data_IF_966519837355
#
_entry.id   IF_966519837355
#
_cell.length_a   1.000
_cell.length_b   1.000
_cell.length_c   1.000
_cell.angle_alpha   90.00
_cell.angle_beta   90.00
_cell.angle_gamma   90.00
#
_symmetry.space_group_name_H-M   'P 1'
#
loop_
_entity.id
_entity.type
_entity.pdbx_description
1 polymer ?
#
# COMPACT_ATOMS: atom_id res chain seq x y z
N UNK A 1 25.97 18.38 34.16
CA UNK A 1 24.44 18.80 33.33
C UNK A 1 25.26 19.44 32.18
N UNK A 2 25.26 18.24 30.87
CA UNK A 2 25.48 19.09 29.59
C UNK A 2 24.16 19.61 28.98
N UNK A 3 23.92 20.09 28.40
CA UNK A 3 22.66 20.06 27.51
C UNK A 3 22.99 19.68 26.37
N UNK A 4 22.36 18.73 25.56
CA UNK A 4 22.16 17.80 24.77
C UNK A 4 21.45 18.74 23.71
N UNK A 5 22.36 19.01 22.68
CA UNK A 5 21.69 19.96 21.30
C UNK A 5 21.28 19.29 20.33
N UNK A 6 19.74 18.89 20.35
CA UNK A 6 19.04 18.32 19.09
C UNK A 6 19.38 18.59 17.91
N UNK A 7 20.30 18.46 16.89
CA UNK A 7 20.57 19.26 15.92
C UNK A 7 19.31 18.35 14.64
N UNK A 8 18.47 18.50 15.05
CA UNK A 8 17.32 18.01 13.67
C UNK A 8 17.31 18.79 12.73
N UNK A 9 18.00 18.06 11.54
CA UNK A 9 17.89 18.28 10.15
C UNK A 9 16.81 18.15 9.33
N UNK A 10 15.59 18.88 9.62
CA UNK A 10 14.45 18.91 9.03
C UNK A 10 15.14 19.70 7.38
N UNK A 11 15.03 18.65 6.66
CA UNK A 11 14.93 18.77 5.02
C UNK A 11 13.44 18.52 4.63
N UNK A 12 12.76 20.07 4.59
CA UNK A 12 11.68 20.13 4.29
C UNK A 12 11.53 20.36 2.58
N UNK A 13 11.49 19.08 1.90
CA UNK A 13 10.77 18.82 0.27
C UNK A 13 9.43 19.03 0.56
N UNK A 14 8.64 20.24 0.85
CA UNK A 14 7.32 20.46 0.31
C UNK A 14 7.07 20.24 -0.77
N UNK A 15 6.96 18.65 -1.84
CA UNK A 15 6.57 18.51 -2.67
C UNK A 15 4.78 18.39 -2.65
N UNK A 16 4.11 19.93 -3.15
CA UNK A 16 2.63 19.99 -2.94
C UNK A 16 2.41 19.12 -3.81
N UNK A 17 1.97 17.37 -3.77
CA UNK A 17 1.16 16.64 -4.56
C UNK A 17 -0.36 16.56 -4.74
N UNK A 18 -1.01 17.50 -5.84
CA UNK A 18 -2.21 17.71 -5.81
C UNK A 18 -2.21 16.88 -6.69
N UNK A 19 -3.27 15.83 -5.59
CA UNK A 19 -3.66 14.76 -6.42
C UNK A 19 -5.32 15.09 -7.29
N UNK A 20 -5.67 15.40 -8.14
CA UNK A 20 -6.94 15.76 -8.91
C UNK A 20 -7.34 14.69 -9.49
N UNK A 21 -8.62 14.18 -8.41
CA UNK A 21 -9.21 12.99 -9.00
C UNK A 21 -10.53 13.18 -9.43
N UNK A 22 -10.44 12.74 -10.72
CA UNK A 22 -10.82 13.05 -11.84
C UNK A 22 -11.35 11.90 -11.74
N UNK A 23 -12.68 11.60 -11.27
CA UNK A 23 -13.57 10.65 -11.55
C UNK A 23 -15.02 11.27 -11.84
N UNK A 24 -15.70 11.27 -13.02
CA UNK A 24 -16.42 11.73 -13.58
C UNK A 24 -17.64 11.84 -13.22
N UNK A 25 -17.91 13.27 -13.76
CA UNK A 25 -19.52 14.06 -14.26
C UNK A 25 -20.33 13.06 -15.58
N UNK A 26 -21.11 12.02 -15.14
CA UNK A 26 -22.10 12.55 -15.98
C UNK A 26 -23.44 11.09 -15.66
N UNK A 27 -24.42 12.30 -14.62
CA UNK A 27 -25.77 11.40 -14.99
C UNK A 27 -26.51 12.84 -14.82
N UNK A 28 -26.91 12.67 -15.36
CA UNK A 28 -28.48 13.28 -16.19
C UNK A 28 -29.38 13.06 -15.49
N UNK A 29 -30.50 14.21 -15.61
CA UNK A 29 -31.22 14.07 -14.33
C UNK A 29 -32.50 12.58 -14.88
N UNK A 30 -33.30 11.64 -14.61
CA UNK A 30 -34.41 11.71 -14.42
C UNK A 30 -35.19 11.36 -12.83
N UNK A 31 -36.01 12.26 -12.45
CA UNK A 31 -37.23 12.32 -13.35
C UNK A 31 -38.32 11.72 -11.73
N UNK A 32 -38.85 13.21 -11.07
CA UNK A 32 -39.91 13.33 -9.93
C UNK A 32 -40.99 12.68 -10.62
N UNK A 33 -41.76 11.21 -9.93
CA UNK A 33 -43.12 11.02 -10.06
C UNK A 33 -43.64 10.19 -8.67
N UNK A 34 -44.54 10.75 -7.92
CA UNK A 34 -45.10 10.36 -6.81
C UNK A 34 -46.01 9.24 -6.89
N UNK A 35 -46.31 7.89 -6.48
CA UNK A 35 -46.99 7.42 -6.36
C UNK A 35 -47.47 7.01 -4.70
N UNK A 36 -48.17 7.50 -4.41
CA UNK A 36 -48.95 7.30 -3.13
C UNK A 36 -49.62 5.52 -3.41
N UNK A 37 -49.39 4.92 -2.33
CA UNK A 37 -50.24 3.08 -2.71
C UNK A 37 -50.28 2.50 -0.83
N UNK A 38 -50.99 2.75 0.08
CA UNK A 38 -50.95 1.69 1.08
C UNK A 38 -51.52 0.81 0.66
N UNK A 39 -50.56 -0.52 1.26
CA UNK A 39 -51.77 -1.52 1.51
C UNK A 39 -51.19 -2.56 2.53
N UNK A 40 -52.11 -2.98 3.72
CA UNK A 40 -52.11 -3.77 4.94
C UNK A 40 -51.87 -5.49 4.23
N UNK A 41 -51.20 -6.21 4.58
CA UNK A 41 -51.56 -7.09 5.25
C UNK A 41 -50.56 -8.31 5.63
N UNK A 42 -50.58 -8.73 6.36
CA UNK A 42 -50.61 -9.66 7.81
C UNK A 42 -50.27 -11.24 6.97
N UNK A 43 -49.97 -11.93 7.03
CA UNK A 43 -49.63 -13.28 7.36
C UNK A 43 -48.50 -14.16 7.94
N UNK A 44 -49.14 -14.77 9.28
CA UNK A 44 -47.95 -15.70 9.68
C UNK A 44 -48.00 -16.84 8.83
N UNK A 45 -47.31 -17.96 9.16
CA UNK A 45 -47.34 -19.43 8.75
C UNK A 45 -45.87 -20.09 8.09
N UNK A 46 -45.47 -20.18 9.52
CA UNK A 46 -45.62 -22.07 9.32
C UNK A 46 -44.04 -22.82 8.86
N UNK A 47 -43.52 -23.55 9.14
CA UNK A 47 -42.68 -24.27 9.00
C UNK A 47 -42.56 -25.32 8.27
N UNK A 48 -41.24 -25.67 7.27
CA UNK A 48 -40.68 -27.16 6.81
C UNK A 48 -39.57 -26.65 6.56
N UNK A 49 -39.09 -28.26 6.73
CA UNK A 49 -37.76 -29.09 6.62
C UNK A 49 -38.01 -29.88 5.43
N UNK A 50 -37.05 -29.55 4.62
CA UNK A 50 -36.65 -31.49 3.78
C UNK A 50 -35.17 -31.00 3.18
N UNK A 51 -34.59 -32.64 3.46
CA UNK A 51 -33.55 -32.86 3.46
C UNK A 51 -33.73 -33.09 1.76
N UNK A 52 -32.51 -33.63 0.69
CA UNK A 52 -32.24 -33.75 -0.41
C UNK A 52 -30.43 -33.89 -0.91
N UNK A 53 -30.51 -34.92 -1.16
CA UNK A 53 -29.08 -35.32 -1.52
C UNK A 53 -29.53 -36.10 -3.00
N UNK A 54 -28.13 -35.96 -3.87
CA UNK A 54 -28.24 -36.53 -5.26
C UNK A 54 -27.96 -35.66 -6.41
N UNK A 55 -27.10 -35.03 -6.85
CA UNK A 55 -26.21 -36.39 -8.13
C UNK A 55 -26.21 -36.32 -9.41
N UNK A 56 -24.78 -36.65 -9.68
CA UNK A 56 -24.81 -36.76 -11.47
C UNK A 56 -24.38 -35.44 -12.30
N UNK A 57 -23.01 -35.19 -12.07
CA UNK A 57 -21.92 -35.77 -13.17
C UNK A 57 -22.75 -35.11 -14.46
N UNK A 58 -21.81 -34.30 -15.04
CA UNK A 58 -21.98 -33.75 -16.76
C UNK A 58 -20.94 -32.88 -17.19
N UNK A 59 -19.94 -34.04 -17.70
CA UNK A 59 -18.87 -33.55 -18.50
C UNK A 59 -19.03 -32.51 -19.92
N UNK A 60 -19.02 -31.55 -20.14
CA UNK A 60 -18.92 -30.53 -21.45
C UNK A 60 -17.15 -30.36 -21.86
N UNK A 61 -16.71 -31.03 -22.34
CA UNK A 61 -15.15 -30.48 -22.97
C UNK A 61 -16.22 -29.70 -23.92
N UNK A 62 -15.13 -28.59 -24.44
CA UNK A 62 -15.31 -28.00 -25.72
C UNK A 62 -14.67 -26.88 -26.58
N UNK A 63 -13.09 -27.37 -27.14
CA UNK A 63 -12.53 -26.56 -28.13
C UNK A 63 -13.10 -25.45 -28.17
N UNK A 64 -12.25 -24.47 -28.23
CA UNK A 64 -11.74 -23.72 -29.91
C UNK A 64 -10.31 -22.76 -29.58
N UNK A 65 -9.53 -22.66 -30.50
CA UNK A 65 -9.20 -21.66 -31.37
C UNK A 65 -8.21 -20.47 -30.34
N UNK A 66 -6.86 -21.04 -30.54
CA UNK A 66 -5.38 -20.02 -31.29
C UNK A 66 -5.92 -18.96 -32.18
N UNK A 67 -5.48 -17.78 -31.82
CA UNK A 67 -5.46 -16.36 -32.98
C UNK A 67 -4.08 -15.73 -32.51
N UNK A 68 -3.44 -15.98 -33.22
CA UNK A 68 -1.71 -15.59 -33.64
C UNK A 68 -1.86 -14.11 -34.26
N UNK A 69 -1.63 -13.36 -33.37
CA UNK A 69 -1.61 -11.82 -33.88
C UNK A 69 0.53 -11.48 -33.97
N UNK A 70 0.60 -11.45 -35.27
CA UNK A 70 2.09 -10.80 -35.45
C UNK A 70 1.90 -9.64 -35.63
N UNK A 71 2.87 -8.73 -34.87
CA UNK A 71 3.27 -7.26 -34.88
C UNK A 71 4.35 -7.08 -36.05
N UNK A 72 4.68 -7.06 -36.88
CA UNK A 72 5.98 -6.63 -37.50
C UNK A 72 6.39 -5.25 -37.09
N UNK A 73 7.81 -5.42 -37.90
CA UNK A 73 8.88 -4.36 -37.39
C UNK A 73 8.55 -2.69 -37.73
N UNK A 74 9.30 -1.56 -37.01
CA UNK A 74 9.93 -0.76 -37.60
C UNK A 74 10.78 0.31 -37.39
N UNK A 75 12.06 -0.36 -38.52
CA UNK A 75 13.19 0.44 -37.89
C UNK A 75 13.16 2.03 -38.10
N UNK A 76 13.58 2.62 -37.26
CA UNK A 76 14.56 3.69 -37.52
C UNK A 76 15.70 4.56 -36.36
N UNK A 77 16.73 4.42 -37.02
CA UNK A 77 18.16 4.35 -36.57
C UNK A 77 17.90 6.17 -36.51
N UNK A 78 18.58 6.95 -36.50
CA UNK A 78 19.66 8.00 -36.31
C UNK A 78 20.04 8.69 -35.44
N UNK A 79 21.67 9.04 -35.97
CA UNK A 79 22.91 8.97 -35.04
C UNK A 79 23.31 10.79 -34.76
N UNK A 80 23.88 10.97 -33.65
CA UNK A 80 24.62 12.16 -33.64
C UNK A 80 25.28 11.62 -32.98
N UNK A 81 26.96 12.37 -33.22
CA UNK A 81 28.02 12.05 -32.90
C UNK A 81 28.33 13.59 -32.08
N UNK A 82 28.95 13.68 -30.89
CA UNK A 82 29.37 14.72 -30.54
C UNK A 82 30.63 14.36 -28.80
N UNK A 83 31.54 13.54 -29.22
CA UNK A 83 32.78 14.38 -28.54
C UNK A 83 32.76 14.81 -26.58
N UNK A 84 33.41 13.62 -25.99
CA UNK A 84 34.33 13.70 -25.00
C UNK A 84 35.20 14.81 -24.92
N UNK A 85 34.89 15.38 -23.50
CA UNK A 85 36.04 15.92 -22.69
C UNK A 85 36.40 15.35 -21.71
N UNK A 86 37.47 14.67 -21.30
CA UNK A 86 38.37 13.79 -20.43
C UNK A 86 38.24 14.89 -19.44
N UNK A 87 37.67 14.49 -18.53
CA UNK A 87 38.26 15.43 -16.62
C UNK A 87 38.22 14.38 -15.75
N UNK A 88 38.95 13.33 -15.60
CA UNK A 88 39.27 12.72 -14.70
C UNK A 88 39.62 13.09 -13.40
N UNK A 89 38.73 13.31 -12.69
CA UNK A 89 38.89 13.72 -11.18
C UNK A 89 38.60 11.91 -10.72
N UNK A 90 39.41 11.53 -9.89
CA UNK A 90 40.05 10.13 -9.48
C UNK A 90 39.30 10.56 -8.05
N UNK A 91 38.16 11.10 -7.61
CA UNK A 91 37.91 11.29 -6.65
C UNK A 91 37.35 9.76 -5.93
N UNK A 92 38.24 9.65 -4.78
CA UNK A 92 37.86 8.84 -3.76
C UNK A 92 36.83 8.64 -3.10
N UNK A 93 35.81 8.02 -3.75
CA UNK A 93 34.23 8.24 -2.88
C UNK A 93 34.35 6.77 -3.04
N UNK A 94 34.47 5.93 -1.55
CA UNK A 94 34.55 4.64 -1.55
C UNK A 94 33.89 4.38 -0.05
N UNK A 95 32.51 5.19 0.08
CA UNK A 95 31.58 4.95 1.16
C UNK A 95 29.87 5.79 1.07
N UNK A 96 30.35 6.59 0.69
CA UNK A 96 29.31 7.87 1.10
C UNK A 96 27.68 7.79 -0.15
N UNK A 97 28.03 7.09 -1.06
CA UNK A 97 27.48 6.85 -1.68
C UNK A 97 26.39 5.97 -2.21
N UNK A 98 26.75 4.32 -1.23
CA UNK A 98 25.95 3.27 -1.09
C UNK A 98 24.95 4.04 -0.02
N UNK A 99 25.18 4.63 1.36
CA UNK A 99 24.19 4.87 1.96
C UNK A 99 23.24 5.93 1.53
N UNK A 100 23.80 6.86 0.67
CA UNK A 100 22.86 7.58 0.04
C UNK A 100 21.69 7.01 -0.82
N UNK A 101 22.46 6.42 -1.93
CA UNK A 101 21.28 5.11 -2.66
C UNK A 101 20.32 4.47 -1.83
N UNK A 102 21.00 3.52 -0.33
CA UNK A 102 19.78 3.18 0.77
C UNK A 102 18.94 4.19 0.98
N UNK A 103 19.28 5.36 1.55
CA UNK A 103 18.44 6.61 2.01
C UNK A 103 17.67 7.06 0.82
N UNK A 104 17.92 6.86 -0.58
CA UNK A 104 16.55 7.39 -1.42
C UNK A 104 15.82 5.74 -1.90
N UNK A 105 16.41 4.80 -1.40
CA UNK A 105 15.53 3.95 -1.48
C UNK A 105 14.65 3.83 0.03
N UNK A 106 14.80 4.16 1.18
CA UNK A 106 13.76 4.04 1.75
C UNK A 106 12.75 5.00 1.70
N UNK A 107 13.26 6.09 1.00
CA UNK A 107 12.26 7.55 0.76
C UNK A 107 11.26 7.24 -0.42
N UNK A 108 11.96 6.03 -1.63
CA UNK A 108 11.15 5.88 -2.65
C UNK A 108 9.79 5.07 -2.15
N UNK A 109 10.51 3.97 -1.03
CA UNK A 109 9.54 2.87 -0.76
C UNK A 109 8.35 3.74 0.35
N UNK A 110 8.68 4.62 1.37
CA UNK A 110 7.93 5.25 2.04
C UNK A 110 7.05 5.76 1.45
N UNK A 111 7.36 6.67 0.05
CA UNK A 111 6.72 7.28 -0.54
C UNK A 111 5.11 5.84 -1.46
N UNK A 112 5.71 5.32 -2.19
CA UNK A 112 5.32 3.93 -2.64
C UNK A 112 3.99 3.47 -2.01
N UNK A 113 4.71 3.26 -0.47
CA UNK A 113 3.56 2.77 0.71
C UNK A 113 2.65 3.59 1.17
N UNK A 114 2.93 4.97 1.36
CA UNK A 114 1.83 6.11 1.41
C UNK A 114 1.12 6.15 0.60
N UNK A 115 1.34 6.39 -0.91
CA UNK A 115 0.48 6.17 -1.96
C UNK A 115 -0.70 4.86 -2.23
N UNK A 116 0.26 3.71 -1.98
CA UNK A 116 -0.40 2.61 -1.77
C UNK A 116 -1.99 2.69 -0.71
N UNK A 117 -1.08 2.97 0.24
CA UNK A 117 -2.82 3.35 1.60
C UNK A 117 -3.36 4.51 1.03
N UNK A 118 -2.81 5.47 1.11
CA UNK A 118 -4.31 6.11 0.03
C UNK A 118 -5.02 5.63 -0.91
N UNK A 119 -4.63 5.15 -1.97
CA UNK A 119 -5.35 4.10 -2.96
C UNK A 119 -6.37 3.27 -2.20
N UNK A 120 -5.52 2.35 -1.36
CA UNK A 120 -6.58 1.14 -0.44
C UNK A 120 -7.63 2.23 -0.33
N UNK A 121 -7.71 2.89 0.90
CA UNK A 121 -8.72 4.34 1.61
C UNK A 121 -9.64 4.76 0.45
N UNK A 122 -9.71 5.36 -0.85
CA UNK A 122 -10.12 5.75 -2.33
C UNK A 122 -10.94 4.30 -2.56
N UNK A 123 -10.44 3.54 -2.38
CA UNK A 123 -10.58 1.99 -3.04
C UNK A 123 -12.32 1.65 -2.25
N UNK A 124 -13.59 1.87 -3.28
CA UNK A 124 -14.87 1.61 -3.04
C UNK A 124 -14.70 0.09 -2.39
N UNK A 125 -14.94 -0.35 -1.03
CA UNK A 125 -15.28 -1.89 -1.18
C UNK A 125 -16.83 -2.46 -1.69
N UNK A 126 -15.87 -3.55 -2.83
CA UNK A 126 -17.19 -3.92 -3.18
C UNK A 126 -17.84 -5.12 -2.66
N UNK A 127 -18.05 -5.16 -1.30
CA UNK A 127 -18.50 -6.33 -0.55
C UNK A 127 -20.18 -6.00 0.16
N UNK A 128 -20.40 -4.30 -0.04
CA UNK A 128 -21.35 -3.89 0.49
C UNK A 128 -22.43 -3.61 -0.06
N UNK A 129 -22.39 -4.06 -1.22
CA UNK A 129 -23.56 -3.46 -2.15
C UNK A 129 -24.68 -3.87 -2.27
N UNK A 130 -25.50 -4.68 -0.79
CA UNK A 130 -26.86 -5.11 -0.58
C UNK A 130 -27.61 -3.57 -0.41
N UNK A 131 -27.40 -2.64 -0.18
CA UNK A 131 -28.04 -1.68 0.23
C UNK A 131 -27.85 -0.37 -0.59
N UNK A 132 -28.30 0.16 -1.30
CA UNK A 132 -28.07 1.68 -2.58
C UNK A 132 -28.34 2.87 -1.81
N UNK A 133 -28.78 2.76 -0.39
CA UNK A 133 -28.69 3.61 0.61
C UNK A 133 -27.11 3.74 1.26
N UNK A 134 -26.54 2.90 1.58
CA UNK A 134 -25.34 2.53 1.73
C UNK A 134 -24.14 2.67 1.14
N UNK A 135 -23.56 4.22 1.36
CA UNK A 135 -22.37 4.58 0.61
C UNK A 135 -21.38 3.18 1.11
N UNK A 136 -20.59 2.91 -0.17
CA UNK A 136 -19.26 2.47 -0.43
C UNK A 136 -18.55 2.48 1.22
N UNK A 137 -18.64 1.65 1.76
CA UNK A 137 -17.67 2.12 3.46
C UNK A 137 -16.10 1.91 2.70
N UNK A 138 -15.15 3.23 2.82
CA UNK A 138 -14.10 3.20 2.75
C UNK A 138 -13.41 3.32 4.07
N UNK A 139 -12.24 2.41 4.19
CA UNK A 139 -11.87 2.40 5.74
C UNK A 139 -10.31 2.23 5.40
N UNK A 140 -9.59 2.23 6.40
CA UNK A 140 -8.10 1.62 6.57
C UNK A 140 -8.37 0.28 6.10
N UNK A 141 -7.53 -0.58 5.52
CA UNK A 141 -6.87 -2.03 5.51
C UNK A 141 -7.18 -2.70 7.04
N UNK A 142 -7.70 -3.55 7.50
CA UNK A 142 -7.59 -3.92 9.20
C UNK A 142 -7.89 -5.48 9.39
N UNK A 143 -7.26 -5.97 10.46
CA UNK A 143 -7.50 -7.35 10.46
C UNK A 143 -9.20 -7.99 11.19
N UNK A 144 -9.39 -8.93 10.02
CA UNK A 144 -10.93 -9.20 10.43
C UNK A 144 -11.62 -8.66 11.96
N UNK A 145 -10.65 -9.31 12.81
CA UNK A 145 -11.08 -9.06 14.62
C UNK A 145 -11.10 -7.74 14.76
N UNK A 146 -10.38 -6.64 14.62
CA UNK A 146 -10.15 -5.34 14.73
C UNK A 146 -10.37 -4.16 13.69
N UNK A 147 -11.83 -4.15 13.57
CA UNK A 147 -12.11 -2.83 12.16
C UNK A 147 -11.95 -1.54 13.09
N UNK A 148 -11.56 -1.61 14.45
CA UNK A 148 -10.72 -0.39 14.49
C UNK A 148 -9.46 0.44 13.84
N UNK A 149 -8.71 -0.85 12.72
CA UNK A 149 -7.56 -0.80 12.48
C UNK A 149 -6.57 -1.64 12.94
N UNK A 150 -5.30 -1.42 13.12
CA UNK A 150 -4.00 -2.87 13.39
C UNK A 150 -2.70 -2.00 13.36
N UNK A 151 -1.91 -2.84 13.30
CA UNK A 151 -0.31 -3.03 12.70
C UNK A 151 -0.34 -4.32 12.01
N UNK A 152 0.91 -3.74 10.93
CA UNK A 152 0.70 -4.88 9.35
C UNK A 152 2.15 -5.72 10.58
N UNK A 153 2.97 -5.07 11.57
CA UNK A 153 4.14 -5.73 11.99
C UNK A 153 5.36 -5.92 11.22
N UNK A 154 6.30 -5.89 11.48
CA UNK A 154 7.55 -4.96 10.81
C UNK A 154 7.69 -6.56 9.65
N UNK A 155 7.67 -6.11 8.96
CA UNK A 155 8.56 -7.13 7.89
C UNK A 155 9.36 -6.78 7.29
N UNK A 156 10.37 -7.65 6.23
CA UNK A 156 10.57 -8.69 7.24
C UNK A 156 10.81 -8.40 9.15
N UNK A 157 10.39 -9.21 9.79
CA UNK A 157 11.18 -8.99 11.31
C UNK A 157 12.29 -8.11 11.03
N UNK A 158 12.54 -7.70 12.27
CA UNK A 158 13.96 -7.29 12.80
C UNK A 158 14.40 -8.06 13.34
N UNK A 159 14.34 -9.07 13.81
CA UNK A 159 14.92 -10.30 14.30
C UNK A 159 16.03 -10.77 12.72
N UNK A 160 15.51 -11.00 11.62
CA UNK A 160 15.96 -11.26 10.48
C UNK A 160 17.15 -9.90 10.30
N UNK A 161 18.54 -10.16 10.41
CA UNK A 161 19.61 -9.27 9.92
C UNK A 161 19.54 -9.26 8.06
N UNK A 162 19.75 -8.28 7.75
CA UNK A 162 19.34 -7.89 6.14
C UNK A 162 21.23 -7.81 5.64
N UNK A 163 21.74 -7.42 6.69
CA UNK A 163 22.85 -7.11 6.41
C UNK A 163 23.91 -8.87 6.15
N UNK A 164 23.19 -9.73 6.40
CA UNK A 164 23.86 -11.32 5.91
C UNK A 164 23.37 -11.57 4.95
N UNK A 165 22.68 -10.81 4.41
CA UNK A 165 22.04 -11.35 2.71
C UNK A 165 23.11 -10.83 2.05
N UNK A 166 23.15 -10.99 0.16
CA UNK A 166 23.54 -11.25 -0.80
C UNK A 166 23.17 -9.20 -1.15
N UNK A 167 24.15 -9.00 -0.94
CA UNK A 167 24.47 -7.19 -0.95
C UNK A 167 23.93 -6.58 -0.19
N UNK A 168 23.91 -7.12 1.23
CA UNK A 168 23.72 -6.49 2.63
C UNK A 168 21.88 -6.17 2.48
N UNK A 169 21.14 -6.94 1.63
CA UNK A 169 20.10 -7.08 1.59
C UNK A 169 18.80 -7.63 2.18
N UNK A 170 17.69 -7.49 2.71
CA UNK A 170 16.96 -8.79 2.91
C UNK A 170 16.41 -9.27 1.23
N UNK A 171 16.28 -10.66 1.48
CA UNK A 171 16.16 -11.14 0.02
C UNK A 171 14.30 -12.23 0.36
N UNK A 172 13.45 -11.52 -0.20
CA UNK A 172 11.86 -12.68 -0.58
C UNK A 172 12.33 -13.84 -0.91
N UNK A 173 12.11 -15.01 -0.15
CA UNK A 173 12.02 -16.56 -0.86
C UNK A 173 10.32 -16.84 -0.38
N UNK A 174 10.41 -18.36 -1.32
CA UNK A 174 9.26 -19.06 -1.00
C UNK A 174 10.35 -20.22 -0.79
N UNK A 175 10.37 -20.39 0.86
CA UNK A 175 10.68 -21.53 1.47
C UNK A 175 11.32 -21.14 2.40
N UNK A 176 12.67 -22.11 3.11
CA UNK A 176 13.38 -21.62 4.11
C UNK A 176 15.18 -21.12 3.07
N UNK A 177 15.20 -20.30 3.42
CA UNK A 177 16.65 -19.86 2.61
C UNK A 177 17.68 -19.78 3.56
N UNK A 178 18.69 -18.94 3.12
CA UNK A 178 19.99 -18.28 4.07
C UNK A 178 19.83 -17.56 4.63
N UNK A 179 20.89 -17.04 5.37
CA UNK A 179 20.95 -15.72 6.00
C UNK A 179 20.70 -14.66 5.33
N UNK A 180 19.63 -13.99 5.88
CA UNK A 180 19.64 -12.55 5.17
C UNK A 180 18.31 -12.81 4.19
N UNK A 181 17.73 -13.81 3.71
CA UNK A 181 16.65 -14.60 3.45
C UNK A 181 15.31 -14.81 4.23
N UNK A 182 13.92 -14.19 3.65
CA UNK A 182 13.01 -14.38 4.31
C UNK A 182 11.97 -14.76 3.99
N UNK A 183 10.63 -15.53 4.32
CA UNK A 183 9.47 -15.81 3.32
C UNK A 183 8.71 -15.21 3.07
N UNK A 184 8.34 -14.64 1.35
CA UNK A 184 7.58 -14.00 1.10
C UNK A 184 6.36 -13.98 2.07
N UNK A 185 5.28 -15.07 2.23
CA UNK A 185 4.39 -15.05 3.40
C UNK A 185 4.37 -14.01 4.25
N UNK A 186 5.38 -13.51 5.18
CA UNK A 186 5.51 -12.25 5.61
C UNK A 186 4.35 -11.09 5.29
N UNK A 187 4.39 -10.93 3.87
CA UNK A 187 3.84 -9.75 3.39
C UNK A 187 2.31 -10.37 2.75
N UNK A 188 2.46 -11.35 2.55
CA UNK A 188 1.38 -11.83 1.92
C UNK A 188 -0.01 -12.24 2.86
N UNK A 189 0.60 -12.77 3.72
CA UNK A 189 -0.46 -13.61 4.66
C UNK A 189 -0.77 -12.30 5.95
N UNK A 190 -0.50 -11.37 5.74
CA UNK A 190 -0.87 -10.32 6.32
C UNK A 190 -1.95 -9.22 6.14
N UNK A 191 -3.01 -9.22 6.24
CA UNK A 191 -4.36 -8.69 6.18
C UNK A 191 -3.80 -6.99 5.56
N UNK A 192 -3.07 -6.66 6.61
CA UNK A 192 -3.04 -4.91 6.38
C UNK A 192 -2.24 -4.87 5.07
N UNK A 193 -1.13 -5.67 4.80
CA UNK A 193 -0.40 -5.58 3.65
C UNK A 193 -1.09 -5.92 2.04
N UNK A 194 -1.78 -6.95 2.14
CA UNK A 194 -2.54 -7.13 1.48
C UNK A 194 -3.88 -6.60 1.13
N UNK A 195 -4.59 -6.01 1.97
CA UNK A 195 -5.15 -4.41 1.84
C UNK A 195 -4.71 -3.15 1.37
N UNK A 196 -3.64 -3.21 1.74
CA UNK A 196 -2.84 -1.85 0.84
C UNK A 196 -2.10 -2.75 -0.54
N UNK A 197 -2.65 -3.83 -0.96
CA UNK A 197 -1.70 -4.42 -2.24
C UNK A 197 -0.14 -4.32 -2.14
N UNK A 198 0.50 -3.57 -0.98
CA UNK A 198 2.37 -3.76 -0.82
C UNK A 198 2.88 -5.11 -0.60
N UNK A 199 3.82 -4.71 -1.26
CA UNK A 199 4.55 -6.78 -1.29
C UNK A 199 6.18 -6.23 -1.95
N UNK A 200 7.51 -6.77 -0.97
CA UNK A 200 8.47 -6.61 -1.57
C UNK A 200 8.61 -7.65 -2.49
N UNK A 201 8.94 -7.75 -3.30
CA UNK A 201 9.60 -9.13 -4.14
C UNK A 201 10.83 -9.02 -4.81
N UNK A 202 11.26 -8.20 -4.76
CA UNK A 202 12.62 -7.66 -4.65
C UNK A 202 13.66 -7.81 -3.81
N UNK A 203 15.04 -7.49 -3.71
CA UNK A 203 15.89 -7.52 -2.82
C UNK A 203 15.71 -6.07 -2.39
N UNK A 204 15.68 -5.70 -1.01
CA UNK A 204 15.94 -4.33 -0.48
C UNK A 204 16.41 -4.31 1.07
N UNK A 205 16.72 -2.76 1.17
CA UNK A 205 17.62 -2.92 2.89
C UNK A 205 17.23 -2.71 3.93
N UNK A 206 15.67 -2.45 3.96
CA UNK A 206 14.76 -2.24 4.86
C UNK A 206 13.94 -2.99 5.12
N UNK A 207 13.69 -2.84 6.37
CA UNK A 207 12.27 -3.94 7.31
C UNK A 207 10.97 -2.47 7.58
N UNK A 208 10.00 -2.91 6.80
CA UNK A 208 8.78 -1.86 7.13
C UNK A 208 7.50 -2.53 8.05
N UNK A 209 7.19 -1.63 8.18
CA UNK A 209 5.62 -1.71 9.13
C UNK A 209 4.69 -0.29 8.50
N UNK A 210 3.25 -0.80 8.90
CA UNK A 210 2.29 -0.11 8.39
C UNK A 210 1.10 -0.20 9.82
N UNK A 211 1.12 0.78 9.82
CA UNK A 211 -0.06 1.31 11.16
C UNK A 211 -1.23 1.96 10.65
N UNK A 212 -2.37 1.44 11.08
CA UNK A 212 -3.89 1.98 10.52
C UNK A 212 -4.52 2.05 11.54
N UNK A 213 -5.36 3.32 11.89
CA UNK A 213 -6.05 3.36 12.73
C UNK A 213 -7.63 4.06 12.06
N UNK A 214 -8.62 3.27 11.94
CA UNK A 214 -10.03 3.90 11.88
C UNK A 214 -10.64 4.72 12.90
N UNK A 215 -10.73 5.76 11.82
CA UNK A 215 -11.60 6.61 13.32
C UNK A 215 -13.04 6.21 13.51
N UNK A 216 -13.79 6.17 14.82
CA UNK A 216 -14.42 5.03 15.25
C UNK A 216 -15.97 6.41 15.66
N UNK A 217 -17.31 6.44 15.31
CA UNK A 217 -18.43 6.30 15.88
C UNK A 217 -19.22 4.93 15.25
N UNK A 218 -20.37 4.44 15.83
CA UNK A 218 -21.24 3.05 15.66
C UNK A 218 -21.44 2.93 14.28
N UNK A 219 -21.40 4.19 13.43
CA UNK A 219 -21.14 4.08 11.58
C UNK A 219 -19.73 4.28 11.46
N UNK A 220 -19.21 3.20 10.92
CA UNK A 220 -17.63 3.08 10.63
C UNK A 220 -17.49 4.51 9.25
N UNK A 221 -17.23 5.38 10.21
CA UNK A 221 -16.90 6.96 9.75
C UNK A 221 -15.61 6.59 8.94
N UNK A 222 -15.50 7.52 7.96
CA UNK A 222 -14.91 7.83 6.79
C UNK A 222 -13.24 8.19 7.25
N UNK A 223 -12.76 7.92 8.32
CA UNK A 223 -11.54 8.52 8.91
C UNK A 223 -10.84 7.39 8.89
N UNK A 224 -9.59 7.39 8.31
CA UNK A 224 -8.09 6.31 8.03
C UNK A 224 -6.95 7.61 8.79
N UNK A 225 -6.46 7.23 9.79
CA UNK A 225 -4.87 7.43 9.99
C UNK A 225 -4.03 6.63 9.55
N UNK A 226 -3.18 6.90 9.37
CA UNK A 226 -1.82 5.89 9.24
C UNK A 226 -0.46 6.18 9.32
N UNK A 227 0.05 5.44 9.27
CA UNK A 227 2.06 5.61 9.91
C UNK A 227 2.17 4.87 9.60
N UNK A 228 3.53 4.70 8.08
CA UNK A 228 4.28 4.40 7.44
C UNK A 228 5.96 3.96 7.84
N UNK A 229 6.18 2.84 8.16
CA UNK A 229 7.57 3.18 9.04
C UNK A 229 8.60 2.33 7.82
N UNK A 230 10.02 2.49 7.87
CA UNK A 230 10.78 2.02 7.39
C UNK A 230 12.07 1.61 8.62
N UNK A 231 12.61 0.99 8.84
CA UNK A 231 14.28 0.37 9.39
C UNK A 231 15.05 -0.20 8.70
N UNK A 232 16.00 0.36 8.89
CA UNK A 232 17.24 0.20 8.11
C UNK A 232 18.61 0.61 9.06
N UNK A 233 19.17 -1.00 9.01
CA UNK A 233 20.99 -1.09 10.23
C UNK A 233 21.65 -0.52 8.69
N UNK A 234 22.05 0.41 8.31
CA UNK A 234 23.00 1.01 7.70
C UNK A 234 24.39 0.80 7.76
N UNK A 235 24.99 0.27 8.69
CA UNK A 235 26.14 0.37 8.68
C UNK A 235 26.62 -0.91 9.60
N UNK A 236 25.65 -1.73 9.75
CA UNK A 236 25.85 -3.00 10.55
C UNK A 236 25.84 -3.48 12.00
N UNK A 237 25.39 -2.34 12.55
CA UNK A 237 25.95 -2.23 14.13
C UNK A 237 24.57 -3.04 14.64
N UNK A 238 23.79 -3.31 14.08
CA UNK A 238 22.34 -3.55 15.07
C UNK A 238 21.44 -2.40 15.88
N UNK A 239 21.25 -1.00 15.29
CA UNK A 239 20.74 -0.20 15.45
C UNK A 239 20.39 0.65 14.26
N UNK A 240 19.01 0.81 14.54
CA UNK A 240 17.98 0.99 13.11
C UNK A 240 17.83 2.10 13.05
N UNK A 241 18.32 3.35 11.70
CA UNK A 241 17.91 4.30 11.32
C UNK A 241 16.25 4.26 10.65
N UNK A 242 15.31 4.60 10.97
CA UNK A 242 13.73 4.86 10.84
C UNK A 242 13.22 5.91 9.95
N UNK A 243 13.09 5.81 9.21
CA UNK A 243 11.98 6.71 8.37
C UNK A 243 10.49 6.41 8.30
N UNK A 244 9.67 7.49 8.98
CA UNK A 244 8.21 7.82 8.70
C UNK A 244 7.88 8.89 8.21
N UNK A 245 6.34 8.05 7.87
CA UNK A 245 5.30 9.67 7.56
C UNK A 245 3.98 9.41 7.95
N UNK A 246 3.56 9.65 8.41
CA UNK A 246 2.09 9.91 8.97
C UNK A 246 1.13 10.92 8.64
N UNK A 247 -0.15 10.27 7.74
CA UNK A 247 -1.42 10.87 6.98
C UNK A 247 -2.69 10.49 8.14
N UNK A 248 -3.24 11.61 7.64
CA UNK A 248 -5.29 11.42 7.76
C UNK A 248 -5.55 11.46 6.59
N UNK A 249 -6.96 10.66 6.18
CA UNK A 249 -7.57 10.47 5.44
C UNK A 249 -8.73 10.74 5.68
N UNK A 250 -9.90 11.28 5.15
CA UNK A 250 -11.51 11.09 5.30
C UNK A 250 -12.22 12.37 4.62
N UNK A 251 -13.35 12.47 4.89
CA UNK A 251 -14.37 13.21 3.65
C UNK A 251 -14.29 15.02 4.37
N UNK A 252 -13.38 15.68 2.75
CA UNK A 252 -13.00 16.62 2.88
C UNK A 252 -14.20 17.65 2.51
N UNK A 253 -15.22 18.94 3.21
CA UNK A 253 -16.46 19.11 3.01
C UNK A 253 -16.18 19.68 1.56
N UNK A 254 -17.21 19.80 0.75
CA UNK A 254 -17.59 19.73 -0.84
C UNK A 254 -16.66 19.47 -1.54
N UNK A 255 -15.59 18.65 -1.53
CA UNK A 255 -14.43 17.48 -2.15
C UNK A 255 -15.17 16.41 -2.15
N UNK A 256 -15.80 15.62 -1.56
CA UNK A 256 -15.38 14.10 -0.85
C UNK A 256 -14.41 13.61 -0.46
N UNK A 257 -14.27 12.30 -0.30
CA UNK A 257 -13.06 11.66 -0.01
C UNK A 257 -11.15 11.83 -0.34
N UNK A 258 -10.83 12.22 0.39
CA UNK A 258 -9.26 12.43 0.42
C UNK A 258 -8.59 12.65 1.54
N UNK A 259 -7.26 12.87 1.13
CA UNK A 259 -6.34 13.43 2.32
C UNK A 259 -6.46 14.54 3.07
N UNK A 260 -6.55 14.34 4.64
CA UNK A 260 -6.77 15.58 5.47
C UNK A 260 -5.53 16.17 5.56
N UNK A 261 -4.39 15.34 5.94
CA UNK A 261 -3.29 15.47 6.15
C UNK A 261 -2.11 15.19 5.91
N UNK A 262 -0.74 14.96 5.60
CA UNK A 262 0.00 14.42 5.23
C UNK A 262 1.71 14.93 5.71
N UNK A 263 2.04 14.20 6.82
CA UNK A 263 3.16 14.66 7.44
C UNK A 263 4.32 15.07 6.52
N UNK A 264 5.49 15.85 7.04
CA UNK A 264 6.94 15.48 6.51
C UNK A 264 7.10 14.13 6.85
N UNK A 265 8.25 13.47 5.90
CA UNK A 265 9.11 12.57 5.86
C UNK A 265 9.99 13.03 7.46
N UNK A 266 9.70 12.08 8.66
CA UNK A 266 10.92 12.51 9.41
C UNK A 266 12.39 11.01 9.45
N UNK A 267 13.34 11.61 9.84
CA UNK A 267 14.23 10.42 9.27
C UNK A 267 15.07 10.48 10.78
N UNK A 268 14.98 9.45 11.60
CA UNK A 268 15.44 9.28 13.22
C UNK A 268 17.23 8.44 12.64
N UNK A 269 18.08 9.46 12.99
CA UNK A 269 19.27 8.18 12.84
C UNK A 269 19.57 7.54 13.95
N UNK A 270 19.63 6.39 13.81
CA UNK A 270 20.26 5.69 14.71
C UNK A 270 21.12 5.60 16.04
N UNK A 271 22.24 6.60 15.40
CA UNK A 271 23.77 6.34 16.17
C UNK A 271 23.57 8.21 17.45
N UNK A 272 22.77 8.16 17.46
CA UNK A 272 22.72 8.94 18.26
C UNK A 272 22.58 8.92 19.90
#
# INVERSE_FOLDING_TARGET
>A
MAEAMTMQRLISLTTSVLVLAACGQAFEAIGTDAGVGDDEATSEGEEATTTGSGGEETATEDDSSSEAETTEEDSSSEEDSSSEEESSTEEESSGEGVEDERIAEAIADINALTNATISAFLTPDPGWYEDPENVPQHSCPYPWMSPQGGEAGITPPLSFDCNNGPDNSCHPTQGAGAPGFYEIGHWTDNPIWAGVSFVKWAPHAFHYNLIVVNGGSETLDYTCSFTVQAFGDLDDDSVFSTYERSGELGLIEGVGLGVISLSELTIIDGDE
#
